data_IF_124055807834
#
_entry.id   IF_124055807834
#
_cell.length_a   1.000
_cell.length_b   1.000
_cell.length_c   1.000
_cell.angle_alpha   90.00
_cell.angle_beta   90.00
_cell.angle_gamma   90.00
#
_symmetry.space_group_name_H-M   'P 1'
#
loop_
_entity.id
_entity.type
_entity.pdbx_description
1 polymer ?
#
# COMPACT_ATOMS: atom_id res chain seq x y z
N UNK A 1 -10.64 -17.04 2.52
CA UNK A 1 -9.40 -17.81 2.28
C UNK A 1 -8.76 -16.78 1.74
N UNK A 2 -7.74 -16.63 2.42
CA UNK A 2 -6.64 -15.41 2.18
C UNK A 2 -5.19 -15.40 0.88
N UNK A 3 -5.61 -14.23 0.02
CA UNK A 3 -5.34 -14.12 -0.96
C UNK A 3 -4.36 -13.05 -1.16
N UNK A 4 -2.86 -13.26 -1.63
CA UNK A 4 -1.93 -12.38 -1.81
C UNK A 4 -1.92 -11.56 -3.38
N UNK A 5 -1.85 -10.24 -3.08
CA UNK A 5 -1.97 -9.53 -3.74
C UNK A 5 -1.06 -8.51 -4.30
N UNK A 6 0.21 -8.45 -3.22
CA UNK A 6 1.58 -8.03 -3.84
C UNK A 6 2.52 -9.10 -2.70
N UNK A 7 2.83 -10.14 -3.11
CA UNK A 7 3.67 -10.93 -2.36
C UNK A 7 5.00 -9.99 -1.48
N UNK A 8 5.52 -10.38 -0.34
CA UNK A 8 5.94 -9.37 0.43
C UNK A 8 7.41 -9.03 -0.34
N UNK A 9 7.58 -7.87 -0.78
CA UNK A 9 8.63 -7.67 -1.20
C UNK A 9 9.35 -6.80 -0.60
N UNK A 10 11.10 -7.59 -0.70
CA UNK A 10 12.37 -6.53 0.03
C UNK A 10 12.26 -4.82 -0.94
N UNK A 11 12.85 -3.94 0.44
CA UNK A 11 12.31 -2.57 -0.27
C UNK A 11 13.81 -1.96 0.66
N UNK A 12 15.21 -2.30 0.16
CA UNK A 12 16.73 -1.97 0.47
C UNK A 12 16.73 -2.98 1.41
N UNK A 13 17.23 -2.95 2.60
CA UNK A 13 17.96 -3.96 3.41
C UNK A 13 17.01 -4.23 4.28
N UNK A 14 16.17 -3.34 5.52
CA UNK A 14 15.60 -3.51 6.31
C UNK A 14 14.23 -3.32 5.91
N UNK A 15 13.58 -2.76 5.03
CA UNK A 15 12.41 -2.38 4.82
C UNK A 15 11.61 -3.54 3.65
N UNK A 16 10.44 -4.01 3.89
CA UNK A 16 9.50 -4.85 3.22
C UNK A 16 7.84 -4.14 3.46
N UNK A 17 7.76 -4.30 1.95
CA UNK A 17 6.17 -4.25 1.63
C UNK A 17 5.12 -5.11 0.83
N UNK A 18 3.68 -5.58 1.49
CA UNK A 18 3.14 -6.58 0.60
C UNK A 18 1.69 -6.00 1.08
N UNK A 19 0.85 -6.63 0.33
CA UNK A 19 -0.44 -6.91 0.32
C UNK A 19 -1.39 -7.85 0.48
N UNK A 20 -2.36 -8.48 1.39
CA UNK A 20 -3.50 -9.15 1.52
C UNK A 20 -4.50 -8.78 1.33
N UNK A 21 -5.49 -9.87 0.98
CA UNK A 21 -6.66 -9.67 0.68
C UNK A 21 -7.52 -10.98 1.79
N UNK A 22 -8.45 -10.67 2.75
CA UNK A 22 -9.02 -11.46 3.45
C UNK A 22 -10.66 -11.15 3.19
N UNK A 23 -11.47 -12.01 2.35
CA UNK A 23 -12.70 -12.02 2.67
C UNK A 23 -13.23 -10.14 1.81
N UNK A 24 -13.48 -9.40 2.87
CA UNK A 24 -13.92 -8.08 1.75
C UNK A 24 -13.20 -7.07 2.07
N UNK A 25 -11.54 -7.21 3.07
CA UNK A 25 -10.30 -5.78 3.07
C UNK A 25 -9.23 -6.62 2.97
N UNK A 26 -8.93 -5.58 2.60
CA UNK A 26 -7.23 -5.39 1.55
C UNK A 26 -6.71 -5.17 3.20
N UNK A 27 -5.41 -5.57 3.11
CA UNK A 27 -4.44 -5.26 4.16
C UNK A 27 -3.10 -4.94 3.27
N UNK A 28 -2.59 -3.91 3.64
CA UNK A 28 -1.40 -3.62 3.10
C UNK A 28 -0.03 -2.83 4.12
N UNK A 29 0.72 -3.18 3.89
CA UNK A 29 1.32 -3.93 5.16
C UNK A 29 3.31 -2.82 4.94
N UNK A 30 3.67 -2.09 5.60
CA UNK A 30 5.22 -1.64 5.34
C UNK A 30 5.96 -1.96 6.68
N UNK A 31 6.70 -3.01 6.51
CA UNK A 31 7.09 -3.68 8.03
C UNK A 31 8.64 -3.67 7.71
N UNK A 32 9.23 -3.11 8.89
CA UNK A 32 11.04 -2.76 9.13
C UNK A 32 11.33 -3.79 10.25
N UNK A 33 12.58 -3.59 10.77
CA UNK A 33 13.58 -4.47 11.55
C UNK A 33 12.70 -3.37 13.30
N UNK A 34 12.39 -2.55 13.23
CA UNK A 34 12.30 -1.64 13.80
C UNK A 34 10.54 -0.89 13.91
N UNK A 35 9.78 -1.04 12.93
CA UNK A 35 8.49 0.02 12.90
C UNK A 35 7.78 -1.39 11.98
N UNK A 36 6.77 -1.91 12.30
CA UNK A 36 5.73 -2.44 11.69
C UNK A 36 4.57 -1.64 11.30
N UNK A 37 4.21 -0.63 10.12
CA UNK A 37 2.58 -0.33 9.80
C UNK A 37 2.10 -1.21 9.12
N UNK A 38 1.02 -1.09 9.65
CA UNK A 38 -0.08 -1.77 8.66
C UNK A 38 -1.34 -1.06 8.90
N UNK A 39 -1.90 -1.27 7.88
CA UNK A 39 -3.33 -0.46 6.96
C UNK A 39 -4.43 -1.69 7.06
N UNK A 40 -5.30 -1.77 7.20
CA UNK A 40 -6.71 -2.52 6.73
C UNK A 40 -7.56 -1.27 5.84
N UNK A 41 -7.98 -1.74 4.93
CA UNK A 41 -9.18 -0.81 4.39
C UNK A 41 -10.26 -2.14 4.03
N UNK A 42 -11.59 -1.23 3.64
CA UNK A 42 -12.62 -2.31 3.06
C UNK A 42 -12.70 -1.77 1.88
N UNK A 43 -12.89 -2.50 0.79
CA UNK A 43 -13.03 -2.53 -0.17
C UNK A 43 -13.19 -1.31 -0.72
N UNK A 44 -14.22 -0.27 -0.60
CA UNK A 44 -14.49 1.18 -0.92
C UNK A 44 -13.63 1.78 -0.16
N UNK A 45 -12.69 1.52 0.84
CA UNK A 45 -12.32 2.59 1.45
C UNK A 45 -10.88 2.89 0.48
N UNK A 46 -10.42 1.41 0.16
CA UNK A 46 -9.28 1.13 -0.83
C UNK A 46 -9.64 1.68 -1.79
N UNK A 47 -10.38 2.02 -2.77
CA UNK A 47 -10.93 2.44 -3.81
C UNK A 47 -10.79 4.02 -3.79
N UNK A 48 -11.07 4.72 -2.43
CA UNK A 48 -10.91 6.32 -2.23
C UNK A 48 -9.66 6.07 -2.19
N UNK A 49 -8.73 5.36 -1.28
CA UNK A 49 -7.52 5.41 -0.76
C UNK A 49 -6.46 5.87 -2.40
N UNK A 50 -6.86 4.90 -3.27
CA UNK A 50 -6.10 4.59 -4.27
C UNK A 50 -6.25 6.11 -5.24
N UNK A 51 -7.92 6.50 -5.18
CA UNK A 51 -8.17 7.81 -5.94
C UNK A 51 -7.20 9.04 -5.42
N UNK A 52 -7.03 8.72 -3.82
CA UNK A 52 -5.92 10.14 -3.61
C UNK A 52 -4.86 9.76 -3.85
N UNK A 53 -3.88 8.65 -3.96
CA UNK A 53 -2.88 8.74 -4.04
C UNK A 53 -2.84 8.86 -5.66
N UNK A 54 -3.82 8.68 -6.68
CA UNK A 54 -3.41 9.03 -7.69
C UNK A 54 -3.68 10.49 -8.17
N UNK A 55 -4.47 11.10 -7.52
CA UNK A 55 -4.15 12.30 -7.46
C UNK A 55 -3.09 13.45 -6.84
N UNK A 56 -2.45 12.83 -5.92
CA UNK A 56 -1.26 13.61 -4.84
C UNK A 56 -0.38 13.36 -5.87
N UNK A 57 -0.22 11.87 -6.83
CA UNK A 57 1.04 11.74 -7.93
C UNK A 57 0.62 13.17 -8.85
N UNK A 58 -0.89 13.12 -9.57
CA UNK A 58 -0.39 14.09 -10.30
C UNK A 58 -0.24 15.51 -10.17
N UNK A 59 -0.46 15.85 -9.11
CA UNK A 59 -0.19 16.95 -8.49
C UNK A 59 1.56 16.93 -8.20
N UNK A 60 2.01 15.78 -7.65
CA UNK A 60 3.53 16.04 -7.44
C UNK A 60 4.67 15.79 -9.36
N UNK A 61 3.69 15.48 -10.24
CA UNK A 61 4.28 15.65 -11.70
C UNK A 61 4.25 16.94 -12.08
N UNK A 62 3.57 17.61 -11.31
CA UNK A 62 3.37 19.44 -11.89
C UNK A 62 4.69 20.36 -11.21
N UNK A 63 4.93 19.97 -10.11
CA UNK A 63 6.10 20.51 -9.70
C UNK A 63 7.23 20.22 -9.41
N UNK A 64 7.87 18.80 -9.79
CA UNK A 64 9.10 18.06 -10.20
C UNK A 64 8.46 17.38 -11.52
N UNK A 65 8.71 18.09 -13.17
CA UNK A 65 8.76 17.55 -14.20
C UNK A 65 9.69 16.49 -14.34
N UNK A 66 10.22 15.87 -15.08
CA UNK A 66 11.07 14.57 -15.64
C UNK A 66 12.29 15.84 -16.37
#
# INVERSE_FOLDING_TARGET
>A
MKKELLPQTKIGDFLSIGVEMEQDEIGLYVASADVSASCAFKFDEWKKFVQGINKADEEFKRIVPD
#
